data_IF_401169594592
#
_entry.id   IF_401169594592
#
_cell.length_a   1.000
_cell.length_b   1.000
_cell.length_c   1.000
_cell.angle_alpha   90.00
_cell.angle_beta   90.00
_cell.angle_gamma   90.00
#
_symmetry.space_group_name_H-M   'P 1'
#
loop_
_entity.id
_entity.type
_entity.pdbx_description
1 polymer ?
#
# COMPACT_ATOMS: atom_id res chain seq x y z
N UNK A 1 19.75 -21.16 -9.18
CA UNK A 1 19.82 -19.71 -7.90
C UNK A 1 19.13 -18.78 -8.10
N UNK A 2 18.34 -18.03 -7.53
CA UNK A 2 18.23 -16.63 -7.49
C UNK A 2 19.00 -15.75 -7.64
N UNK A 3 19.21 -14.81 -8.70
CA UNK A 3 19.99 -13.48 -8.25
C UNK A 3 19.76 -12.34 -7.75
N UNK A 4 20.46 -11.73 -6.68
CA UNK A 4 20.00 -10.30 -6.17
C UNK A 4 19.98 -9.81 -7.07
N UNK A 5 19.43 -8.62 -7.40
CA UNK A 5 19.31 -7.57 -8.34
C UNK A 5 19.90 -6.33 -7.71
N UNK A 6 18.64 -6.22 -6.38
CA UNK A 6 18.37 -4.72 -5.27
C UNK A 6 18.23 -4.93 -3.81
N UNK A 7 18.71 -4.05 -3.32
CA UNK A 7 18.50 -4.38 -1.94
C UNK A 7 17.90 -3.17 -1.46
N UNK A 8 16.50 -3.36 -1.25
CA UNK A 8 15.68 -2.04 -0.35
C UNK A 8 15.61 -2.17 1.21
N UNK A 9 15.33 -1.24 1.59
CA UNK A 9 15.00 -0.91 2.90
C UNK A 9 12.98 -1.34 3.49
N UNK A 10 13.12 -1.35 4.91
CA UNK A 10 12.23 -1.66 4.84
C UNK A 10 10.94 -1.38 4.58
N UNK A 11 9.78 -1.88 4.67
CA UNK A 11 8.29 -1.37 4.14
C UNK A 11 7.46 -1.39 5.86
N UNK A 12 6.74 -0.30 5.48
CA UNK A 12 5.62 -0.12 6.74
C UNK A 12 4.36 -0.82 6.26
N UNK A 13 3.82 -1.27 7.43
CA UNK A 13 2.54 -2.29 7.14
C UNK A 13 1.44 -1.64 7.98
N UNK A 14 0.36 -1.41 7.03
CA UNK A 14 -1.20 -1.14 7.39
C UNK A 14 -1.99 -1.81 6.73
N UNK A 15 -3.68 -1.06 7.41
CA UNK A 15 -4.75 -1.77 6.91
C UNK A 15 -4.75 -0.77 5.69
N UNK A 16 -5.68 -0.91 4.26
CA UNK A 16 -6.23 -0.18 3.50
C UNK A 16 -7.35 0.12 4.50
N UNK A 17 -7.72 1.69 4.18
CA UNK A 17 -9.47 1.69 4.52
C UNK A 17 -9.99 2.29 3.19
N UNK A 18 -9.58 3.05 2.43
CA UNK A 18 -9.92 3.38 0.70
C UNK A 18 -8.88 3.90 -0.35
N UNK A 19 -9.11 3.64 -1.35
CA UNK A 19 -8.62 3.83 -2.44
C UNK A 19 -9.24 5.06 -2.90
N UNK A 20 -9.07 6.11 -3.58
CA UNK A 20 -9.89 6.99 -4.01
C UNK A 20 -9.17 8.40 -4.79
N UNK A 21 -9.43 9.06 -5.91
CA UNK A 21 -8.54 9.69 -6.98
C UNK A 21 -7.64 9.20 -7.50
N UNK A 22 -8.06 7.93 -8.14
CA UNK A 22 -6.68 6.84 -8.75
C UNK A 22 -5.27 6.61 -7.57
N UNK A 23 -4.89 7.89 -7.07
CA UNK A 23 -3.67 7.89 -6.84
C UNK A 23 -3.57 7.85 -4.62
N UNK A 24 -4.58 8.10 -4.44
CA UNK A 24 -4.71 8.78 -2.97
C UNK A 24 -5.27 7.11 -2.32
N UNK A 25 -4.32 6.76 -1.18
CA UNK A 25 -5.13 5.52 0.14
C UNK A 25 -5.18 5.96 1.07
N UNK A 26 -6.29 6.27 1.70
CA UNK A 26 -5.79 5.69 3.39
C UNK A 26 -5.72 5.02 3.82
N UNK A 27 -5.48 4.83 4.67
CA UNK A 27 -4.45 3.62 5.16
C UNK A 27 -4.17 3.80 6.92
N UNK A 28 -4.56 2.75 7.94
CA UNK A 28 -4.40 2.99 9.41
C UNK A 28 -3.57 2.07 9.63
N UNK A 29 -2.01 2.57 9.69
CA UNK A 29 -0.89 2.05 10.51
C UNK A 29 -1.20 1.13 11.83
N UNK A 30 0.02 0.14 12.17
CA UNK A 30 -0.14 -0.34 13.31
C UNK A 30 -0.23 0.40 14.52
N UNK A 31 0.23 1.26 14.39
CA UNK A 31 0.72 2.21 15.58
C UNK A 31 -0.61 3.29 15.73
N UNK A 32 -1.55 2.71 15.00
CA UNK A 32 -3.00 3.66 15.06
C UNK A 32 -3.60 4.94 13.95
N UNK A 33 -2.17 5.26 13.58
CA UNK A 33 -1.79 6.57 12.85
C UNK A 33 -2.89 6.04 11.25
N UNK A 34 -3.45 7.57 10.76
CA UNK A 34 -4.00 7.55 9.88
C UNK A 34 -3.10 8.22 8.93
N UNK A 35 -2.46 7.82 8.12
CA UNK A 35 -1.60 8.39 6.57
C UNK A 35 -2.79 8.47 5.31
N UNK A 36 -2.31 9.07 4.42
CA UNK A 36 -2.62 8.96 2.94
C UNK A 36 -1.67 8.89 1.98
N UNK A 37 -1.32 7.82 1.85
CA UNK A 37 0.06 7.37 0.40
C UNK A 37 -0.08 7.25 -0.87
N UNK A 38 0.46 7.63 -1.38
CA UNK A 38 0.49 7.58 -3.02
C UNK A 38 0.56 6.20 -3.33
N UNK A 39 -0.74 5.50 -4.57
CA UNK A 39 -0.99 4.91 -4.94
C UNK A 39 -0.47 4.49 -6.37
N UNK A 40 0.72 4.24 -6.77
CA UNK A 40 1.27 3.72 -7.92
C UNK A 40 0.91 3.29 -8.93
N UNK A 41 -0.36 2.76 -8.98
CA UNK A 41 -1.17 2.18 -9.73
C UNK A 41 -1.97 3.21 -10.69
N UNK A 42 -2.58 3.21 -11.93
CA UNK A 42 -3.11 4.03 -12.92
C UNK A 42 -4.18 3.01 -13.26
N UNK A 43 -4.85 1.39 -13.07
CA UNK A 43 -5.25 0.97 -13.34
C UNK A 43 -6.70 0.90 -12.12
N UNK A 44 -7.38 -0.32 -12.46
CA UNK A 44 -8.82 -0.50 -11.27
C UNK A 44 -8.32 -0.98 -10.09
N UNK A 45 -7.10 -2.18 -9.84
CA UNK A 45 -7.15 -2.87 -9.19
C UNK A 45 -8.15 -3.39 -8.47
N UNK A 46 -9.19 -3.74 -9.44
CA UNK A 46 -10.01 -4.78 -8.88
C UNK A 46 -9.68 -6.27 -9.11
N UNK A 47 -10.28 -6.67 -7.71
CA UNK A 47 -9.97 -8.29 -7.52
C UNK A 47 -8.82 -8.07 -6.44
N UNK A 48 -8.15 -6.83 -6.37
CA UNK A 48 -6.67 -6.60 -5.33
C UNK A 48 -6.45 -6.09 -4.27
N UNK A 49 -6.93 -5.15 -4.54
CA UNK A 49 -6.92 -3.80 -3.54
C UNK A 49 -8.62 -3.67 -2.85
N UNK A 50 -8.72 -4.32 -1.63
CA UNK A 50 -9.55 -4.35 -1.22
C UNK A 50 -9.80 -3.37 0.38
N UNK A 51 -10.55 -2.86 0.77
CA UNK A 51 -10.85 -1.93 1.88
C UNK A 51 -10.75 -3.59 3.19
N UNK A 52 -9.88 -2.99 4.59
CA UNK A 52 -9.42 -4.26 4.95
C UNK A 52 -8.29 -4.80 4.69
N UNK A 53 -7.63 -4.58 3.25
CA UNK A 53 -6.61 -5.49 2.68
C UNK A 53 -5.47 -5.04 3.52
N UNK A 54 -4.06 -5.69 3.49
CA UNK A 54 -3.08 -5.56 4.21
C UNK A 54 -2.31 -4.74 2.85
N UNK A 55 -1.46 -3.85 3.31
CA UNK A 55 -1.12 -2.79 2.19
C UNK A 55 0.69 -2.90 3.43
N UNK A 56 1.65 -2.49 2.05
CA UNK A 56 2.80 -2.25 2.56
C UNK A 56 3.56 -0.74 2.11
N UNK A 57 3.34 0.17 2.41
CA UNK A 57 4.27 1.75 2.93
C UNK A 57 5.60 1.68 2.31
N UNK A 58 6.17 2.68 1.36
CA UNK A 58 7.59 3.26 1.59
C UNK A 58 7.42 4.63 1.30
#
# INVERSE_FOLDING_TARGET
MATCVLSLGPLVEGTLVKRYKRFLADIELENGEMVTAHCANTGPMTGVLHPGGRVRLR
#
